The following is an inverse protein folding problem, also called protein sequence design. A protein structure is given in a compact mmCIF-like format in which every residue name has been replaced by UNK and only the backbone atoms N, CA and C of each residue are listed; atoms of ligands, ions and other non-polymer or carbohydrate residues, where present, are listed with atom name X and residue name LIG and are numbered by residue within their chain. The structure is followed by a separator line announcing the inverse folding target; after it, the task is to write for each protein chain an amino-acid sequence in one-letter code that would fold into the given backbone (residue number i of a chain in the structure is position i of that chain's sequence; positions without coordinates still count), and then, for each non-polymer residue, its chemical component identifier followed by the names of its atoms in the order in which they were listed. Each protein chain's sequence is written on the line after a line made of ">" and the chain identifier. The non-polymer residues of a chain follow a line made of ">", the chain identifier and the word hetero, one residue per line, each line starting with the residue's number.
data_IF_637671073060
#
_entry.id   IF_637671073060
#
_cell.length_a   1.000
_cell.length_b   1.000
_cell.length_c   1.000
_cell.angle_alpha   90.00
_cell.angle_beta   90.00
_cell.angle_gamma   90.00
#
_symmetry.space_group_name_H-M   'P 1'
#
loop_
_entity.id
_entity.type
_entity.pdbx_description
1 polymer ?
#
# COMPACT_ATOMS: atom_id res chain seq x y z
N UNK A 1 8.13 13.17 -1.44
CA UNK A 1 7.21 13.40 -3.04
C UNK A 1 6.35 11.80 -2.52
N UNK A 2 5.48 11.72 -2.60
CA UNK A 2 4.60 10.82 -2.44
C UNK A 2 4.51 9.71 -3.76
N UNK A 3 4.53 8.69 -4.14
CA UNK A 3 5.23 7.49 -4.68
C UNK A 3 3.96 6.68 -4.98
N UNK A 4 3.64 6.85 -6.46
CA UNK A 4 1.87 6.77 -7.02
C UNK A 4 1.89 5.22 -8.08
N UNK A 5 1.30 4.31 -7.74
CA UNK A 5 1.33 3.15 -8.24
C UNK A 5 0.07 2.74 -9.69
N UNK A 6 0.82 2.49 -10.60
CA UNK A 6 -0.22 2.38 -11.50
C UNK A 6 -1.14 0.88 -11.01
N UNK A 7 -2.25 1.67 -12.13
CA UNK A 7 -3.67 0.47 -11.84
C UNK A 7 -4.01 0.05 -12.92
N UNK A 8 -4.85 -0.83 -13.22
CA UNK A 8 -5.67 -1.15 -14.21
C UNK A 8 -6.71 -0.38 -14.49
N UNK A 9 -7.04 0.16 -16.00
CA UNK A 9 -7.80 1.32 -16.64
C UNK A 9 -9.24 1.05 -16.16
N UNK A 10 -9.57 -0.54 -15.52
CA UNK A 10 -11.10 -0.30 -14.77
C UNK A 10 -10.85 0.33 -13.83
N UNK A 11 -9.80 0.02 -13.26
CA UNK A 11 -9.66 0.70 -11.13
C UNK A 11 -9.37 2.27 -11.38
N UNK A 12 -8.72 2.70 -12.37
CA UNK A 12 -8.20 3.97 -12.75
C UNK A 12 -9.32 4.89 -12.83
N UNK A 13 -10.10 4.35 -13.70
CA UNK A 13 -11.81 5.21 -14.34
C UNK A 13 -12.45 5.32 -13.48
N UNK A 14 -12.67 3.87 -12.69
CA UNK A 14 -13.34 4.03 -11.14
C UNK A 14 -12.65 5.13 -9.97
N UNK A 15 -11.68 6.21 -10.53
CA UNK A 15 -10.65 6.41 -9.65
C UNK A 15 -10.22 6.02 -8.39
N UNK A 16 -10.28 5.21 -8.93
CA UNK A 16 -9.01 4.38 -7.25
C UNK A 16 -7.73 5.09 -7.87
N UNK A 17 -7.00 5.11 -6.86
CA UNK A 17 -5.35 5.82 -6.94
C UNK A 17 -4.66 4.54 -5.72
N UNK A 18 -3.66 4.35 -5.97
CA UNK A 18 -2.84 3.10 -4.56
C UNK A 18 -1.60 4.47 -4.56
N UNK A 19 -0.91 4.50 -3.31
CA UNK A 19 0.74 5.51 -3.32
C UNK A 19 0.71 5.58 -1.66
N UNK A 20 2.13 5.71 -1.65
CA UNK A 20 3.03 5.54 -0.34
C UNK A 20 2.25 7.43 -0.55
N UNK A 21 1.95 7.75 0.79
CA UNK A 21 1.76 9.35 1.57
C UNK A 21 3.31 9.73 1.70
N UNK A 22 3.26 11.32 1.79
CA UNK A 22 4.51 12.24 2.48
C UNK A 22 4.28 12.14 4.20
N UNK A 23 5.19 11.68 5.01
CA UNK A 23 5.14 12.08 6.08
C UNK A 23 5.35 10.72 7.08
N UNK A 24 5.21 9.16 6.40
CA UNK A 24 4.79 8.23 7.48
C UNK A 24 5.88 7.73 7.97
N UNK A 25 6.88 8.29 8.80
CA UNK A 25 8.20 7.81 9.50
C UNK A 25 7.94 7.06 10.55
N UNK A 26 6.50 6.83 11.27
CA UNK A 26 6.46 6.67 12.52
C UNK A 26 5.74 5.36 12.81
N UNK A 27 4.41 5.25 11.64
CA UNK A 27 3.63 4.32 11.10
C UNK A 27 4.03 3.07 10.44
N UNK A 28 3.82 2.11 10.51
CA UNK A 28 3.85 0.69 10.19
C UNK A 28 4.25 0.78 8.97
N UNK A 29 4.40 0.63 7.83
CA UNK A 29 5.21 0.18 7.02
C UNK A 29 3.36 -0.10 6.02
N UNK A 30 3.13 1.04 4.56
CA UNK A 30 1.56 0.99 4.29
C UNK A 30 1.47 1.55 3.19
N UNK A 31 0.35 1.21 2.24
CA UNK A 31 0.32 2.28 1.22
C UNK A 31 -1.52 2.72 1.39
N UNK A 32 -1.83 3.79 0.94
CA UNK A 32 -2.86 4.31 0.99
C UNK A 32 -3.15 4.01 0.04
N UNK A 33 -4.78 3.49 -0.34
CA UNK A 33 -5.80 2.65 -1.24
C UNK A 33 -6.65 4.33 -1.00
N UNK A 34 -7.35 4.84 -1.81
CA UNK A 34 -8.20 5.88 -1.99
C UNK A 34 -9.37 5.95 -3.36
N UNK A 35 -10.32 6.45 -2.86
CA UNK A 35 -11.13 6.78 -3.74
C UNK A 35 -12.18 8.01 -3.25
N UNK A 36 -11.95 8.95 -3.68
CA UNK A 36 -12.89 10.41 -3.72
C UNK A 36 -11.75 10.52 -1.97
N UNK A 37 -12.84 11.07 -1.24
CA UNK A 37 -12.44 11.22 0.46
C UNK A 37 -12.36 10.33 1.22
N UNK A 38 -12.45 8.80 1.03
CA UNK A 38 -12.12 7.57 1.37
C UNK A 38 -11.08 7.00 1.55
N UNK A 39 -9.96 6.38 2.13
CA UNK A 39 -8.83 6.27 2.74
C UNK A 39 -8.92 4.59 3.27
N UNK A 40 -8.20 3.93 2.95
CA UNK A 40 -7.73 2.31 3.45
C UNK A 40 -5.99 2.69 3.60
N UNK A 41 -5.78 2.20 4.59
CA UNK A 41 -4.22 1.75 4.76
C UNK A 41 -4.37 0.48 4.35
N UNK A 42 -3.34 -0.14 4.02
CA UNK A 42 -2.90 -1.50 3.64
C UNK A 42 -1.61 -1.42 3.84
N UNK A 43 -1.86 -2.26 5.02
CA UNK A 43 -0.57 -2.86 5.89
C UNK A 43 0.77 -3.71 5.13
N UNK A 44 2.00 -3.29 4.52
CA UNK A 44 2.94 -4.10 3.83
C UNK A 44 3.68 -5.12 4.51
N UNK A 45 3.04 -5.35 5.82
CA UNK A 45 3.95 -6.34 7.06
C UNK A 45 3.01 -7.25 6.84
N UNK A 46 1.87 -7.10 7.12
CA UNK A 46 0.63 -8.18 7.61
C UNK A 46 -0.22 -8.20 6.37
N UNK A 47 -0.08 -7.74 4.98
CA UNK A 47 -0.71 -7.95 4.23
C UNK A 47 -2.08 -7.45 4.21
N UNK A 48 -2.49 -6.93 5.32
CA UNK A 48 -3.79 -6.46 5.93
C UNK A 48 -4.05 -4.94 5.83
N UNK A 49 -5.47 -4.49 5.90
CA UNK A 49 -5.97 -2.94 6.26
C UNK A 49 -5.80 -3.12 7.62
N UNK A 50 -4.94 -1.92 7.90
CA UNK A 50 -4.79 -0.94 9.08
C UNK A 50 -5.72 -0.63 10.21
N UNK A 51 -6.67 -0.55 8.76
CA UNK A 51 -8.19 0.24 9.51
C UNK A 51 -9.56 -0.44 9.49
N UNK A 52 -10.25 -0.62 10.28
CA UNK A 52 -11.50 -0.83 10.18
C UNK A 52 -12.54 -0.47 9.58
N UNK A 53 -12.49 1.08 9.19
CA UNK A 53 -13.09 2.05 8.33
C UNK A 53 -12.64 3.38 7.82
N UNK A 54 -12.86 3.32 6.23
CA UNK A 54 -13.73 2.77 6.22
C UNK A 54 -14.11 1.20 5.32
N UNK A 55 -14.93 0.14 5.28
CA UNK A 55 -15.00 -1.14 6.00
C UNK A 55 -13.84 -1.85 4.72
N UNK A 56 -12.49 -2.30 4.46
CA UNK A 56 -12.27 -3.47 3.65
C UNK A 56 -13.30 -4.23 2.89
N UNK A 57 -14.31 -4.66 3.21
CA UNK A 57 -15.28 -5.34 1.99
C UNK A 57 -15.43 -4.26 1.55
N UNK A 58 -15.64 -2.62 1.49
CA UNK A 58 -16.36 -1.91 0.19
C UNK A 58 -15.19 -2.14 -0.81
N UNK A 59 -14.28 -2.50 -1.05
CA UNK A 59 -12.94 -2.67 -2.13
C UNK A 59 -13.15 -4.09 -2.50
N UNK A 60 -13.41 -3.47 -4.11
CA UNK A 60 -13.37 -4.28 -5.21
C UNK A 60 -12.19 -5.64 -5.24
N UNK A 61 -12.81 -6.80 -5.13
CA UNK A 61 -11.77 -7.95 -5.12
C UNK A 61 -10.59 -7.77 -5.86
N UNK A 62 -10.61 -7.03 -7.48
CA UNK A 62 -9.41 -6.97 -8.50
C UNK A 62 -9.03 -6.17 -7.77
N UNK A 63 -9.19 -5.38 -7.13
CA UNK A 63 -7.89 -4.43 -6.61
C UNK A 63 -7.06 -4.58 -5.27
N UNK A 64 -7.66 -5.40 -4.65
CA UNK A 64 -6.57 -6.22 -3.20
C UNK A 64 -6.37 -7.07 -4.07
N UNK A 65 -6.78 -7.88 -5.27
CA UNK A 65 -5.93 -8.93 -6.35
C UNK A 65 -4.72 -8.34 -6.85
N UNK A 66 -5.21 -6.89 -7.19
CA UNK A 66 -3.67 -5.75 -7.64
C UNK A 66 -2.60 -5.99 -6.64
N UNK A 67 -3.35 -5.83 -5.61
CA UNK A 67 -2.25 -4.94 -4.43
C UNK A 67 -1.70 -5.86 -3.69
N UNK A 68 -1.64 -7.46 -3.83
CA UNK A 68 -1.14 -8.20 -3.32
C UNK A 68 0.06 -8.64 -4.67
N UNK A 69 -0.54 -8.73 -5.96
CA UNK A 69 0.10 -8.62 -7.07
C UNK A 69 1.46 -7.40 -6.96
N UNK A 70 1.46 -6.38 -7.07
CA UNK A 70 2.36 -5.28 -7.05
C UNK A 70 2.57 -4.94 -5.34
N UNK A 71 3.07 -6.13 -4.75
CA UNK A 71 3.07 -6.01 -2.96
C UNK A 71 4.68 -5.68 -3.26
N UNK A 72 5.74 -6.54 -3.88
CA UNK A 72 6.83 -6.05 -3.81
C UNK A 72 7.37 -4.49 -3.86
N UNK A 73 6.68 -4.48 -4.72
CA UNK A 73 7.03 -3.16 -5.99
C UNK A 73 6.63 -1.85 -4.78
N UNK A 74 5.81 -2.20 -4.36
CA UNK A 74 5.23 -1.20 -3.01
C UNK A 74 6.27 -1.34 -1.55
N UNK A 75 7.25 -2.72 -1.16
CA UNK A 75 7.55 -2.93 -0.28
C UNK A 75 9.09 -2.44 -0.58
N UNK A 76 8.99 -2.39 -1.86
CA UNK A 76 10.85 -1.53 -2.33
C UNK A 76 10.58 0.19 -2.77
N UNK A 77 9.40 0.58 -2.63
CA UNK A 77 8.93 1.70 -2.89
C UNK A 77 9.16 2.28 -1.60
N UNK A 78 8.66 1.73 -0.55
CA UNK A 78 8.59 1.98 1.07
C UNK A 78 10.29 2.15 1.68
N UNK A 79 10.72 0.59 1.38
CA UNK A 79 12.21 0.81 2.30
C UNK A 79 13.12 2.12 1.07
N UNK A 80 12.78 2.66 0.02
CA UNK A 80 13.62 3.71 -0.58
C UNK A 80 12.99 4.65 0.04
N UNK A 81 11.99 5.20 0.08
CA UNK A 81 11.24 6.81 1.19
C UNK A 81 11.87 6.55 2.03
N UNK A 82 11.53 5.28 3.31
CA UNK A 82 11.69 5.26 4.50
C UNK A 82 12.91 3.87 5.17
N UNK A 83 14.01 3.99 4.44
CA UNK A 83 15.43 3.30 4.79
C UNK A 83 15.37 2.86 6.32
N UNK A 84 14.52 4.20 7.09
CA UNK A 84 14.72 3.55 8.61
C UNK A 84 13.78 2.98 9.63
N UNK A 85 12.59 2.85 8.67
CA UNK A 85 11.73 2.08 8.79
C UNK A 85 11.02 0.86 7.97
N UNK A 86 12.12 -0.30 7.65
CA UNK A 86 11.65 -1.36 6.52
C UNK A 86 10.54 -1.73 6.73
N UNK A 87 10.34 -2.23 5.61
CA UNK A 87 9.02 -3.79 5.55
C UNK A 87 9.55 -4.74 6.69
N UNK A 88 10.84 -5.15 5.84
CA UNK A 88 11.34 -6.50 6.60
C UNK A 88 12.89 -5.71 7.20
N UNK A 89 13.08 -5.38 8.89
CA UNK A 89 13.96 -5.81 8.80
C UNK A 89 15.37 -6.52 7.99
N UNK A 90 16.79 -6.17 7.47
CA UNK A 90 17.40 -6.66 7.14
C UNK A 90 17.21 -8.02 7.83
N UNK A 91 17.28 -9.42 7.18
CA UNK A 91 16.96 -10.69 8.10
C UNK A 91 16.49 -11.44 7.12
N UNK A 92 16.61 -11.81 5.66
CA UNK A 92 16.72 -12.36 4.43
C UNK A 92 18.11 -12.70 4.12
N UNK A 93 19.03 -12.57 5.16
CA UNK A 93 20.17 -13.57 4.76
C UNK A 93 20.17 -14.24 5.44
N UNK A 94 19.90 -16.12 4.91
CA UNK A 94 20.32 -17.15 5.13
C UNK A 94 19.69 -17.81 4.05
N UNK A 95 20.50 -18.62 3.32
CA UNK A 95 20.36 -19.43 2.46
C UNK A 95 19.65 -19.47 1.11
#
# INVERSE_FOLDING_TARGET
>A
MARAFDLPRELASARWKVKVRDKERTEPPHVSVLRGTQCWRWGLRERAFLDSEPSPADLPKNLVQHLENIHDEMCAAWNDMYPHNPVTSKDDEDE
#
